data_IF_655902891404
#
_entry.id   IF_655902891404
#
_cell.length_a   1.000
_cell.length_b   1.000
_cell.length_c   1.000
_cell.angle_alpha   90.00
_cell.angle_beta   90.00
_cell.angle_gamma   90.00
#
_symmetry.space_group_name_H-M   'P 1'
#
loop_
_entity.id
_entity.type
_entity.pdbx_description
1 polymer ?
#
# COMPACT_ATOMS: atom_id res chain seq x y z
N UNK A 1 -17.72 27.81 -58.99
CA UNK A 1 -17.62 28.25 -57.24
C UNK A 1 -17.32 26.93 -55.95
N UNK A 2 -15.62 27.48 -55.37
CA UNK A 2 -14.63 27.42 -54.50
C UNK A 2 -15.58 27.48 -53.31
N UNK A 3 -15.85 26.62 -52.50
CA UNK A 3 -16.43 27.22 -50.96
C UNK A 3 -14.76 27.08 -50.49
N UNK A 4 -14.12 28.26 -49.81
CA UNK A 4 -13.58 28.14 -49.44
C UNK A 4 -13.81 28.23 -47.81
N UNK A 5 -13.48 27.03 -46.75
CA UNK A 5 -13.91 26.64 -45.33
C UNK A 5 -12.48 27.61 -44.96
N UNK A 6 -13.14 28.27 -43.83
CA UNK A 6 -12.31 29.30 -43.12
C UNK A 6 -11.62 27.83 -42.15
N UNK A 7 -9.93 27.18 -42.03
CA UNK A 7 -9.38 27.28 -41.25
C UNK A 7 -9.63 27.67 -39.38
N UNK A 8 -10.44 27.01 -39.02
CA UNK A 8 -10.46 27.69 -37.13
C UNK A 8 -9.48 26.75 -36.61
N UNK A 9 -8.83 28.42 -36.45
CA UNK A 9 -7.80 28.31 -36.23
C UNK A 9 -8.13 27.50 -34.17
N UNK A 10 -7.23 26.64 -33.86
CA UNK A 10 -7.56 26.07 -32.76
C UNK A 10 -6.61 26.60 -31.95
N UNK A 11 -7.29 27.17 -31.05
CA UNK A 11 -6.44 28.26 -30.23
C UNK A 11 -6.26 27.70 -29.06
N UNK A 12 -4.89 27.24 -28.41
CA UNK A 12 -4.44 26.68 -27.49
C UNK A 12 -4.81 26.96 -26.27
N UNK A 13 -5.36 26.32 -25.87
CA UNK A 13 -6.81 26.14 -24.22
C UNK A 13 -5.10 25.69 -23.42
N UNK A 14 -4.97 26.72 -22.69
CA UNK A 14 -4.27 27.11 -21.79
C UNK A 14 -4.62 26.64 -20.05
N UNK A 15 -4.48 24.77 -19.85
CA UNK A 15 -4.90 24.50 -18.56
C UNK A 15 -4.24 25.17 -17.47
N UNK A 16 -5.02 25.47 -16.01
CA UNK A 16 -4.06 25.54 -15.02
C UNK A 16 -3.40 24.30 -14.90
N UNK A 17 -1.94 24.86 -13.96
CA UNK A 17 -1.45 23.62 -13.29
C UNK A 17 -1.85 23.13 -12.32
N UNK A 18 -1.64 21.75 -12.41
CA UNK A 18 -2.68 20.86 -11.21
C UNK A 18 -1.96 19.85 -10.52
N UNK A 19 -1.51 20.76 -9.75
CA UNK A 19 -0.87 20.59 -8.12
C UNK A 19 -1.13 19.11 -7.82
N UNK A 20 -0.34 17.43 -8.43
CA UNK A 20 -0.55 16.15 -8.14
C UNK A 20 0.89 16.54 -6.90
N UNK A 21 0.21 16.32 -5.48
CA UNK A 21 0.85 15.81 -4.30
C UNK A 21 0.54 14.12 -4.12
N UNK A 22 2.49 13.45 -4.49
CA UNK A 22 1.79 11.93 -4.43
C UNK A 22 3.82 11.54 -4.40
N UNK A 23 4.35 12.69 -5.40
CA UNK A 23 5.60 12.21 -5.61
C UNK A 23 6.50 12.85 -4.86
N UNK A 24 6.43 12.44 -3.54
CA UNK A 24 7.55 12.83 -2.40
C UNK A 24 8.98 11.86 -2.82
N UNK A 25 9.75 12.29 -3.07
CA UNK A 25 10.93 12.15 -3.56
C UNK A 25 11.49 11.25 -2.00
N UNK A 26 11.43 11.73 -0.97
CA UNK A 26 11.34 11.05 0.61
C UNK A 26 9.89 10.48 0.94
N UNK A 27 9.17 9.45 1.18
CA UNK A 27 8.45 9.10 1.35
C UNK A 27 8.91 8.81 2.80
N UNK A 28 8.93 9.57 4.10
CA UNK A 28 9.16 9.83 5.21
C UNK A 28 8.42 8.98 6.31
N UNK A 29 9.02 7.08 6.40
CA UNK A 29 8.39 6.37 6.25
C UNK A 29 7.88 7.19 8.10
N UNK A 30 6.73 7.09 7.69
CA UNK A 30 6.01 7.18 9.40
C UNK A 30 6.72 6.29 9.94
N UNK A 31 6.80 6.47 11.49
CA UNK A 31 7.63 5.34 12.41
C UNK A 31 7.34 4.07 12.01
N UNK A 32 6.05 3.87 11.76
CA UNK A 32 5.53 2.28 11.48
C UNK A 32 5.23 1.99 10.01
N UNK A 33 5.22 3.11 8.80
CA UNK A 33 4.24 2.87 7.55
C UNK A 33 5.89 2.57 6.78
N UNK A 34 6.77 2.10 6.26
CA UNK A 34 7.46 2.00 5.32
C UNK A 34 7.32 2.16 3.99
N UNK A 35 7.53 2.86 3.05
CA UNK A 35 7.47 2.49 1.53
C UNK A 35 8.41 1.57 0.56
N UNK A 36 9.13 1.26 1.22
CA UNK A 36 10.32 0.07 0.58
C UNK A 36 10.63 -0.96 1.62
N UNK A 37 10.91 -1.66 0.40
CA UNK A 37 11.28 -3.47 0.81
C UNK A 37 12.24 -3.47 0.52
N UNK A 38 13.20 -4.47 0.44
CA UNK A 38 14.15 -5.43 -0.46
C UNK A 38 13.60 -7.13 0.18
N UNK A 39 13.25 -7.60 -1.00
CA UNK A 39 12.41 -8.60 -0.97
C UNK A 39 13.28 -9.64 -1.95
N UNK A 40 13.43 -11.05 -2.09
CA UNK A 40 14.47 -11.52 -2.71
C UNK A 40 14.47 -11.63 -4.26
N UNK A 41 15.26 -10.81 -5.01
CA UNK A 41 16.01 -10.35 -6.17
C UNK A 41 15.35 -9.32 -6.45
N UNK A 42 14.71 -8.00 -5.70
CA UNK A 42 14.30 -7.03 -5.84
C UNK A 42 15.16 -6.26 -4.64
N UNK A 43 15.87 -4.91 -4.90
CA UNK A 43 16.85 -4.30 -3.87
C UNK A 43 16.27 -2.96 -3.84
N UNK A 44 16.18 -2.75 -2.62
CA UNK A 44 14.92 -1.98 -1.77
C UNK A 44 13.94 -1.26 -2.93
N UNK A 45 13.09 -2.10 -3.16
CA UNK A 45 12.16 -1.56 -4.13
C UNK A 45 11.13 -0.62 -3.55
N UNK A 46 10.51 0.17 -3.97
CA UNK A 46 9.27 0.63 -3.47
C UNK A 46 7.97 -0.44 -3.69
N UNK A 47 7.15 -0.27 -2.39
CA UNK A 47 5.79 -1.40 -2.58
C UNK A 47 5.54 -1.16 -3.62
N UNK A 48 4.89 -0.08 -4.10
CA UNK A 48 3.96 0.35 -5.18
C UNK A 48 4.61 -0.75 -6.52
N UNK A 49 6.01 -0.86 -6.91
CA UNK A 49 6.56 -1.44 -7.89
C UNK A 49 6.99 -3.08 -7.57
N UNK A 50 6.60 -3.56 -6.36
CA UNK A 50 6.73 -4.68 -6.28
C UNK A 50 5.56 -5.96 -6.76
N UNK A 51 6.01 -6.63 -7.65
CA UNK A 51 5.08 -7.32 -8.14
C UNK A 51 3.99 -8.76 -7.03
N UNK A 52 4.06 -8.20 -5.94
CA UNK A 52 3.45 -8.96 -4.39
C UNK A 52 3.29 -8.31 -3.90
N UNK A 53 2.19 -8.79 -3.00
CA UNK A 53 1.80 -7.94 -1.83
C UNK A 53 2.65 -8.44 -0.57
N UNK A 54 2.93 -7.44 -0.03
CA UNK A 54 4.24 -7.55 1.24
C UNK A 54 3.46 -6.53 2.22
N UNK A 55 3.95 -7.13 3.24
CA UNK A 55 3.72 -6.40 4.47
C UNK A 55 4.91 -5.59 5.33
N UNK A 56 5.10 -4.76 5.56
CA UNK A 56 6.65 -4.05 5.95
C UNK A 56 6.18 -3.81 7.81
N UNK A 57 7.13 -4.72 8.62
CA UNK A 57 7.35 -3.94 9.72
C UNK A 57 8.32 -3.18 10.11
N UNK A 58 8.10 -1.94 10.60
CA UNK A 58 9.03 -1.84 11.38
C UNK A 58 9.72 -1.89 13.02
N UNK A 59 11.17 -1.32 12.86
CA UNK A 59 11.18 -1.63 14.25
C UNK A 59 10.67 -0.68 15.53
N UNK A 60 9.85 0.25 15.33
CA UNK A 60 9.01 1.25 16.30
C UNK A 60 7.49 0.34 16.55
N UNK A 61 7.24 -0.15 15.44
CA UNK A 61 6.14 -0.92 15.09
C UNK A 61 6.65 -2.20 16.11
N UNK A 62 7.22 -2.89 16.33
CA UNK A 62 7.57 -4.02 16.87
C UNK A 62 7.97 -4.08 18.22
N UNK A 63 8.72 -2.46 18.52
CA UNK A 63 8.81 -1.95 19.96
C UNK A 63 7.55 -2.01 21.03
N UNK A 64 6.66 -1.02 20.12
CA UNK A 64 5.66 -0.40 20.61
C UNK A 64 3.96 -1.21 20.87
N UNK A 65 4.37 -2.73 20.25
CA UNK A 65 3.58 -4.06 20.43
C UNK A 65 3.72 -4.83 21.51
N UNK A 66 5.13 -4.39 22.10
CA UNK A 66 5.67 -5.23 23.17
C UNK A 66 6.36 -6.57 22.86
N UNK A 67 6.16 -7.08 21.41
CA UNK A 67 5.85 -8.36 20.98
C UNK A 67 6.68 -9.35 21.22
N UNK A 68 7.05 -10.45 21.87
CA UNK A 68 7.65 -11.18 22.08
C UNK A 68 7.96 -12.25 20.94
N UNK A 69 6.80 -12.46 20.24
CA UNK A 69 6.94 -13.24 19.44
C UNK A 69 6.43 -13.09 17.92
N UNK A 70 7.08 -12.66 17.03
CA UNK A 70 6.71 -12.75 15.60
C UNK A 70 5.05 -13.08 15.48
N UNK A 71 4.94 -13.84 15.60
CA UNK A 71 3.39 -14.73 15.48
C UNK A 71 2.30 -13.22 16.14
N UNK A 72 3.18 -12.16 17.30
CA UNK A 72 2.72 -11.55 17.70
C UNK A 72 2.13 -10.07 16.98
N UNK A 73 3.29 -9.82 15.81
CA UNK A 73 2.99 -8.83 15.12
C UNK A 73 2.11 -9.12 13.93
N UNK A 74 2.10 -10.75 13.64
CA UNK A 74 1.54 -10.53 12.50
C UNK A 74 -0.35 -11.27 12.93
N UNK A 75 -0.36 -11.31 14.00
CA UNK A 75 -2.17 -11.53 14.14
C UNK A 75 -2.84 -10.15 14.01
N UNK A 76 -1.91 -9.28 13.95
CA UNK A 76 -3.06 -7.90 13.29
C UNK A 76 -2.95 -8.03 12.05
N UNK A 77 -2.07 -8.49 11.40
CA UNK A 77 -2.50 -8.56 9.84
C UNK A 77 -3.07 -8.57 9.20
N UNK A 78 -3.53 -7.79 7.62
CA UNK A 78 -4.96 -8.05 6.98
C UNK A 78 -4.66 -9.59 6.30
N UNK A 79 -3.82 -9.82 6.50
CA UNK A 79 -3.77 -11.14 5.20
C UNK A 79 -3.46 -12.06 6.24
N UNK A 80 -3.09 -12.26 7.37
CA UNK A 80 -3.13 -13.17 8.49
C UNK A 80 -4.43 -13.55 9.21
N UNK A 81 -4.69 -14.75 9.07
CA UNK A 81 -6.52 -15.60 8.84
C UNK A 81 -6.41 -14.86 10.69
N UNK A 82 -7.36 -14.52 10.96
CA UNK A 82 -7.87 -14.58 12.56
C UNK A 82 -8.51 -15.87 12.96
N UNK A 83 -7.66 -16.61 13.66
CA UNK A 83 -7.90 -17.93 14.40
C UNK A 83 -8.97 -17.15 15.26
N UNK A 84 -10.55 -18.13 14.83
CA UNK A 84 -11.35 -17.77 15.51
C UNK A 84 -11.25 -19.14 16.64
N UNK A 85 -11.40 -19.18 18.12
CA UNK A 85 -11.51 -20.44 18.91
C UNK A 85 -12.76 -20.77 18.23
N UNK A 86 -12.94 -21.90 18.49
CA UNK A 86 -14.10 -22.94 17.89
C UNK A 86 -14.80 -23.05 19.00
N UNK A 87 -16.12 -22.54 18.68
CA UNK A 87 -16.89 -22.77 19.94
C UNK A 87 -17.00 -23.85 20.22
N UNK A 88 -17.08 -24.50 21.55
CA UNK A 88 -17.24 -25.80 21.92
C UNK A 88 -18.45 -26.20 21.91
N UNK A 89 -18.50 -27.29 20.69
CA UNK A 89 -19.96 -28.13 20.67
C UNK A 89 -19.62 -28.96 21.44
N UNK A 90 -20.18 -28.19 22.69
CA UNK A 90 -20.59 -29.43 23.76
C UNK A 90 -22.10 -30.41 23.36
N UNK A 91 -21.82 -30.95 22.54
CA UNK A 91 -23.17 -31.95 21.85
C UNK A 91 -22.92 -32.92 23.18
N UNK A 92 -23.37 -32.88 24.14
CA UNK A 92 -24.02 -34.52 24.96
C UNK A 92 -24.43 -35.36 24.19
N UNK A 93 -23.63 -36.39 23.71
CA UNK A 93 -24.57 -38.09 23.82
C UNK A 93 -24.45 -38.18 24.89
N UNK A 94 -26.00 -38.59 25.65
CA UNK A 94 -26.55 -39.66 26.08
C UNK A 94 -26.49 -40.96 25.24
#
# INVERSE_FOLDING_TARGET
MAVASPLLAAEPLNLDAVNVTGFSEQESASDYRAGRASIYGLDQALLLDTPASVSVFSEALIKDRQAKLLSDVLRNDASYPRHKPHLAKNEDWV
#
